data_IF_276169792814
#
_entry.id   IF_276169792814
#
_cell.length_a   1.000
_cell.length_b   1.000
_cell.length_c   1.000
_cell.angle_alpha   90.00
_cell.angle_beta   90.00
_cell.angle_gamma   90.00
#
_symmetry.space_group_name_H-M   'P 1'
#
loop_
_entity.id
_entity.type
_entity.pdbx_description
1 polymer ?
#
# COMPACT_ATOMS: atom_id res chain seq x y z
N UNK A 1 -16.43 14.98 -39.52
CA UNK A 1 -17.26 14.34 -38.72
C UNK A 1 -17.13 13.24 -37.62
N UNK A 2 -16.78 13.75 -36.72
CA UNK A 2 -16.56 12.72 -35.51
C UNK A 2 -17.83 12.27 -34.66
N UNK A 3 -18.09 10.89 -34.77
CA UNK A 3 -19.48 10.60 -34.71
C UNK A 3 -19.23 9.39 -33.69
N UNK A 4 -17.72 9.27 -33.29
CA UNK A 4 -17.01 7.59 -32.24
C UNK A 4 -16.83 8.35 -31.07
N UNK A 5 -16.83 9.23 -30.84
CA UNK A 5 -15.81 8.86 -29.17
C UNK A 5 -16.48 8.25 -27.79
N UNK A 6 -18.06 8.40 -28.15
CA UNK A 6 -19.10 7.84 -26.66
C UNK A 6 -19.04 6.08 -26.96
N UNK A 7 -18.49 5.77 -27.67
CA UNK A 7 -18.68 3.88 -28.24
C UNK A 7 -17.36 3.56 -27.48
N UNK A 8 -16.86 3.97 -26.74
CA UNK A 8 -15.22 3.61 -26.30
C UNK A 8 -14.68 4.12 -25.27
N UNK A 9 -14.27 3.16 -24.38
CA UNK A 9 -13.63 3.50 -23.00
C UNK A 9 -12.35 2.92 -23.06
N UNK A 10 -11.68 4.22 -22.24
CA UNK A 10 -10.17 4.02 -22.23
C UNK A 10 -9.96 2.67 -20.64
N UNK A 11 -9.32 1.81 -20.58
CA UNK A 11 -9.00 1.51 -19.33
C UNK A 11 -8.14 2.13 -18.90
N UNK A 12 -7.90 2.45 -17.45
CA UNK A 12 -6.88 3.23 -16.82
C UNK A 12 -6.11 1.74 -16.55
N UNK A 13 -5.22 1.00 -17.41
CA UNK A 13 -4.41 -0.48 -17.36
C UNK A 13 -3.90 -0.65 -18.44
N UNK A 14 -2.20 -0.86 -18.02
CA UNK A 14 -1.54 -0.72 -18.84
C UNK A 14 -0.58 -2.22 -19.16
N UNK A 15 -0.16 -2.34 -19.94
CA UNK A 15 0.68 -3.51 -21.08
C UNK A 15 1.97 -3.12 -20.00
N UNK A 16 2.25 -4.01 -19.27
CA UNK A 16 3.88 -3.99 -19.25
C UNK A 16 4.80 -4.41 -20.61
N UNK A 17 5.68 -3.84 -20.35
CA UNK A 17 6.52 -3.65 -22.20
C UNK A 17 7.23 -5.20 -22.02
N UNK A 18 7.53 -5.91 -22.83
CA UNK A 18 8.33 -7.21 -22.37
C UNK A 18 9.49 -6.73 -21.98
N UNK A 19 10.33 -6.22 -22.95
CA UNK A 19 11.73 -5.82 -22.45
C UNK A 19 12.02 -5.02 -20.94
N UNK A 20 10.68 -4.70 -20.38
CA UNK A 20 10.69 -3.65 -18.90
C UNK A 20 11.50 -4.80 -17.75
N UNK A 21 11.01 -6.39 -17.74
CA UNK A 21 11.24 -7.27 -17.02
C UNK A 21 12.78 -7.95 -16.86
N UNK A 22 13.55 -7.64 -18.34
CA UNK A 22 14.84 -7.72 -18.79
C UNK A 22 15.50 -6.60 -18.60
N UNK A 23 15.17 -5.57 -18.21
CA UNK A 23 15.95 -4.76 -17.75
C UNK A 23 15.56 -3.78 -16.41
N UNK A 24 14.95 -4.96 -15.35
CA UNK A 24 15.08 -4.38 -14.00
C UNK A 24 16.58 -4.29 -13.79
N UNK A 25 16.84 -3.59 -12.85
CA UNK A 25 18.57 -3.51 -12.20
C UNK A 25 18.18 -4.42 -11.50
N UNK A 26 19.35 -5.40 -11.19
CA UNK A 26 19.87 -6.15 -10.20
C UNK A 26 19.22 -6.17 -8.68
N UNK A 27 18.70 -6.88 -8.12
CA UNK A 27 18.00 -6.51 -6.79
C UNK A 27 18.78 -7.51 -5.78
N UNK A 28 18.68 -6.84 -4.87
CA UNK A 28 19.40 -7.30 -3.43
C UNK A 28 18.09 -7.86 -2.75
N UNK A 29 18.16 -8.88 -1.61
CA UNK A 29 17.17 -9.16 -0.55
C UNK A 29 17.73 -9.64 0.83
N UNK A 30 17.29 -9.08 1.74
CA UNK A 30 17.89 -9.66 2.82
C UNK A 30 16.53 -10.73 3.20
N UNK A 31 16.93 -11.65 3.88
CA UNK A 31 16.38 -12.99 4.77
C UNK A 31 16.91 -12.70 5.70
N UNK A 32 15.05 -12.61 6.41
CA UNK A 32 15.39 -12.84 8.33
C UNK A 32 15.80 -13.61 8.33
N UNK A 33 16.99 -13.57 9.64
CA UNK A 33 17.77 -14.92 10.34
C UNK A 33 17.25 -15.80 10.61
N UNK A 34 17.06 -17.11 10.11
CA UNK A 34 16.65 -18.08 10.95
C UNK A 34 16.63 -18.76 12.86
N UNK A 35 17.94 -18.30 12.76
CA UNK A 35 18.59 -18.10 14.33
C UNK A 35 17.97 -16.83 14.97
N UNK A 36 17.22 -15.94 14.67
CA UNK A 36 16.72 -15.12 15.88
C UNK A 36 15.04 -15.27 15.82
N UNK A 37 14.56 -16.00 15.37
CA UNK A 37 13.20 -16.62 15.56
C UNK A 37 12.95 -16.86 16.95
N UNK A 38 13.86 -18.24 17.36
CA UNK A 38 12.67 -18.52 18.81
C UNK A 38 13.77 -17.46 19.90
N UNK A 39 14.35 -17.24 19.69
CA UNK A 39 14.92 -16.13 20.42
C UNK A 39 13.95 -14.66 21.08
N UNK A 40 13.27 -14.17 19.63
CA UNK A 40 12.40 -13.16 19.47
C UNK A 40 11.34 -13.10 19.85
N UNK A 41 10.96 -14.77 19.52
CA UNK A 41 9.06 -15.30 20.22
C UNK A 41 9.30 -15.45 21.67
N UNK A 42 10.41 -15.49 22.54
CA UNK A 42 10.45 -15.89 23.57
C UNK A 42 10.69 -14.40 24.26
N UNK A 43 11.33 -13.34 24.07
CA UNK A 43 11.36 -12.25 24.36
C UNK A 43 9.88 -11.74 24.09
N UNK A 44 9.06 -11.75 23.22
CA UNK A 44 7.75 -11.55 22.71
C UNK A 44 6.96 -12.24 23.34
N UNK A 45 6.82 -13.16 23.99
CA UNK A 45 6.28 -14.03 25.24
C UNK A 45 6.36 -13.67 26.43
N UNK A 46 7.27 -12.99 26.60
CA UNK A 46 7.42 -12.75 28.29
C UNK A 46 7.12 -11.40 28.04
N UNK A 47 7.21 -10.36 27.03
CA UNK A 47 6.75 -9.22 26.79
C UNK A 47 5.12 -8.77 26.90
N UNK A 48 4.28 -9.79 26.17
CA UNK A 48 3.46 -9.85 26.78
C UNK A 48 2.43 -10.65 27.20
N UNK A 49 3.29 -11.37 28.53
CA UNK A 49 3.00 -12.13 30.19
C UNK A 49 1.98 -13.31 28.96
N UNK A 50 2.05 -14.11 27.82
CA UNK A 50 1.97 -15.45 27.01
C UNK A 50 3.47 -16.35 26.67
N UNK A 51 3.96 -16.74 27.92
CA UNK A 51 5.15 -16.98 27.58
C UNK A 51 4.64 -19.06 27.45
N UNK A 52 5.58 -19.21 26.52
CA UNK A 52 4.81 -21.12 25.98
C UNK A 52 3.89 -20.72 25.45
N UNK A 53 3.03 -19.84 24.85
CA UNK A 53 2.23 -19.83 23.72
C UNK A 53 2.56 -19.38 22.71
N UNK A 54 1.96 -19.54 21.20
CA UNK A 54 2.18 -19.41 19.81
C UNK A 54 2.12 -18.11 19.95
N UNK A 55 3.65 -16.77 19.85
CA UNK A 55 3.64 -15.22 19.89
C UNK A 55 4.00 -15.08 18.42
N UNK A 56 3.56 -14.09 17.93
CA UNK A 56 3.93 -13.61 16.72
C UNK A 56 4.90 -12.22 17.12
N UNK A 57 5.96 -12.13 16.75
CA UNK A 57 6.84 -10.89 16.80
C UNK A 57 6.27 -9.51 16.21
N UNK A 58 6.42 -8.29 16.59
CA UNK A 58 5.37 -7.14 16.34
C UNK A 58 6.69 -6.59 14.72
N UNK A 59 6.86 -7.01 13.26
CA UNK A 59 7.86 -6.68 12.77
C UNK A 59 6.87 -4.93 12.07
N UNK A 60 5.53 -4.95 12.53
CA UNK A 60 5.35 -3.70 11.77
C UNK A 60 5.60 -2.53 12.30
N UNK A 61 6.18 -2.25 13.62
CA UNK A 61 6.74 -0.91 14.20
C UNK A 61 8.26 -1.21 13.91
N UNK A 62 8.90 -2.24 13.42
CA UNK A 62 10.34 -1.80 12.73
C UNK A 62 10.03 -1.69 11.20
N UNK A 63 9.43 -2.11 10.54
CA UNK A 63 8.96 -2.47 8.93
C UNK A 63 8.63 -0.44 9.03
N UNK A 64 7.57 -0.15 9.59
CA UNK A 64 7.47 1.39 9.48
C UNK A 64 8.94 2.42 9.65
N UNK A 65 9.45 1.98 10.89
CA UNK A 65 11.16 3.37 11.17
C UNK A 65 12.00 2.55 9.78
N UNK A 66 12.07 1.14 9.33
CA UNK A 66 12.85 1.60 8.21
C UNK A 66 12.23 1.94 6.64
N UNK A 67 10.66 1.84 6.93
CA UNK A 67 10.44 3.14 5.73
C UNK A 67 10.63 4.57 5.26
N UNK A 68 10.40 4.93 6.60
CA UNK A 68 10.66 5.93 7.09
C UNK A 68 12.23 6.40 6.89
N UNK A 69 13.24 5.94 7.20
CA UNK A 69 14.89 6.29 7.38
C UNK A 69 15.77 5.34 6.26
N UNK A 70 15.01 4.06 5.71
CA UNK A 70 16.06 3.51 4.71
C UNK A 70 15.61 4.19 3.44
N UNK A 71 16.29 4.42 2.66
CA UNK A 71 15.96 4.80 1.46
C UNK A 71 15.84 3.35 0.10
N UNK A 72 15.33 3.50 -0.67
CA UNK A 72 15.19 2.62 -1.94
C UNK A 72 14.57 1.13 -1.15
N UNK A 73 13.86 0.79 0.21
CA UNK A 73 13.24 0.03 0.22
C UNK A 73 12.15 -0.42 -0.56
N UNK A 74 12.12 -1.94 -1.54
CA UNK A 74 10.86 -1.69 -2.40
C UNK A 74 9.72 -2.57 -1.76
N UNK A 75 10.28 -3.69 -0.69
CA UNK A 75 9.27 -4.47 -0.10
C UNK A 75 9.63 -5.02 1.40
N UNK A 76 8.31 -4.66 2.32
CA UNK A 76 8.51 -4.73 3.16
C UNK A 76 7.00 -6.20 3.75
N UNK A 77 7.27 -7.53 3.90
CA UNK A 77 5.97 -8.13 4.41
C UNK A 77 6.11 -7.52 5.30
N UNK A 78 4.68 -7.58 6.34
CA UNK A 78 4.41 -7.68 7.32
C UNK A 78 4.67 -8.76 8.59
N UNK A 79 4.83 -10.23 7.71
CA UNK A 79 5.78 -10.40 8.75
C UNK A 79 6.44 -11.49 8.05
N UNK A 80 7.88 -11.36 8.27
CA UNK A 80 9.45 -11.90 7.69
C UNK A 80 9.14 -13.64 8.14
N UNK A 81 9.27 -14.77 7.07
CA UNK A 81 9.36 -16.18 7.64
C UNK A 81 10.64 -16.23 7.52
N UNK A 82 11.08 -16.85 8.12
CA UNK A 82 12.63 -17.20 8.44
C UNK A 82 13.23 -18.38 7.01
N UNK A 83 14.06 -18.05 6.88
CA UNK A 83 14.99 -18.95 6.17
C UNK A 83 14.50 -20.56 5.93
N UNK A 84 13.92 -21.24 6.88
CA UNK A 84 14.23 -22.38 6.94
C UNK A 84 12.71 -23.03 7.44
N UNK A 85 12.25 -23.77 6.69
CA UNK A 85 10.21 -24.88 6.94
C UNK A 85 9.66 -23.94 6.04
N UNK A 86 9.80 -24.55 4.30
CA UNK A 86 8.46 -25.31 4.13
C UNK A 86 8.72 -25.98 2.88
N UNK A 87 9.22 -27.43 2.77
CA UNK A 87 9.10 -28.13 1.61
C UNK A 87 9.96 -27.35 0.36
N UNK A 88 11.12 -27.37 0.33
CA UNK A 88 11.39 -26.75 -0.97
C UNK A 88 11.13 -25.82 -1.96
N UNK A 89 10.16 -24.69 -0.99
CA UNK A 89 9.80 -23.41 -1.70
C UNK A 89 10.40 -22.47 -1.08
N UNK A 90 10.59 -21.19 -2.10
CA UNK A 90 11.43 -19.87 -2.27
C UNK A 90 11.21 -19.03 -1.16
N UNK A 91 11.08 -19.17 0.18
CA UNK A 91 10.90 -18.16 1.16
C UNK A 91 11.00 -16.96 0.36
N UNK A 92 9.66 -15.41 1.13
CA UNK A 92 9.85 -14.32 0.61
C UNK A 92 10.74 -13.63 1.42
N UNK A 93 11.51 -12.88 0.79
CA UNK A 93 12.68 -12.07 1.50
C UNK A 93 11.82 -11.15 2.80
N UNK A 94 12.74 -10.53 3.65
CA UNK A 94 12.26 -9.39 4.59
C UNK A 94 12.30 -8.06 4.27
N UNK A 95 13.35 -8.00 3.37
CA UNK A 95 14.10 -6.55 2.79
C UNK A 95 14.46 -6.95 1.12
N UNK A 96 13.67 -6.15 0.03
CA UNK A 96 13.99 -6.23 -1.27
C UNK A 96 14.48 -4.57 -1.78
N UNK A 97 15.28 -4.37 -2.02
CA UNK A 97 16.13 -3.06 -2.52
C UNK A 97 17.14 -3.28 -3.87
N UNK A 98 17.28 -2.01 -4.03
CA UNK A 98 18.31 -2.25 -5.60
C UNK A 98 19.72 -2.20 -5.18
N UNK A 99 19.71 -2.09 -4.04
CA UNK A 99 21.67 -1.61 -3.53
C UNK A 99 21.78 -2.38 -2.43
N UNK A 100 22.40 -2.91 -1.64
CA UNK A 100 22.78 -3.14 0.34
C UNK A 100 22.60 -2.12 0.63
N UNK A 101 21.95 -2.14 1.83
CA UNK A 101 21.93 -1.18 3.19
C UNK A 101 22.71 -1.55 3.38
N UNK A 102 23.82 -0.82 4.15
CA UNK A 102 24.72 -1.09 5.09
C UNK A 102 24.15 -2.05 6.67
N UNK A 103 24.74 -2.92 6.96
CA UNK A 103 24.17 -3.88 7.80
C UNK A 103 24.22 -2.91 8.74
N UNK A 104 25.07 -2.64 9.37
CA UNK A 104 25.25 -1.82 10.91
C UNK A 104 24.28 -0.88 10.77
N UNK A 105 24.14 -0.19 9.83
CA UNK A 105 22.71 1.09 9.57
C UNK A 105 21.54 0.45 10.40
N UNK A 106 21.23 -0.92 9.59
CA UNK A 106 19.92 -1.64 9.89
C UNK A 106 20.11 -2.12 10.89
N UNK A 107 21.19 -2.45 11.59
CA UNK A 107 21.73 -3.13 12.87
C UNK A 107 20.98 -2.22 13.83
N UNK A 108 21.60 -1.08 13.85
CA UNK A 108 20.83 -0.14 14.61
C UNK A 108 19.51 0.26 14.94
N UNK A 109 18.64 0.22 13.61
CA UNK A 109 17.67 0.41 13.33
C UNK A 109 16.59 -0.91 14.69
N UNK A 110 17.52 -1.79 14.52
CA UNK A 110 17.13 -2.96 15.13
C UNK A 110 17.41 -3.00 16.29
N UNK A 111 18.46 -2.57 16.81
CA UNK A 111 18.46 -2.53 18.29
C UNK A 111 17.88 -1.35 18.94
N UNK A 112 17.62 -0.50 18.36
CA UNK A 112 16.93 0.88 18.82
C UNK A 112 15.22 0.08 19.41
N UNK A 113 14.81 -0.59 17.97
CA UNK A 113 13.34 -1.68 17.79
C UNK A 113 13.52 -2.85 19.40
N UNK A 114 14.74 -3.18 19.06
CA UNK A 114 14.91 -4.11 20.33
C UNK A 114 14.65 -3.64 21.49
N UNK A 115 15.37 -2.73 22.19
CA UNK A 115 15.71 -1.97 23.39
C UNK A 115 13.85 -1.59 23.95
N UNK A 116 13.68 -0.68 22.61
CA UNK A 116 12.17 -0.05 22.80
C UNK A 116 11.15 -1.14 23.46
N UNK A 117 11.32 -2.51 22.95
CA UNK A 117 10.49 -3.33 22.61
C UNK A 117 10.38 -4.03 23.89
N UNK A 118 11.70 -4.36 24.21
CA UNK A 118 12.12 -5.41 25.30
C UNK A 118 12.74 -5.53 26.58
N UNK A 119 12.99 -3.90 26.66
CA UNK A 119 14.71 -3.91 27.68
C UNK A 119 13.99 -4.44 28.92
N UNK A 120 12.88 -4.71 29.11
CA UNK A 120 12.61 -4.48 30.50
C UNK A 120 12.19 -6.30 30.52
N UNK A 121 12.21 -7.03 29.78
CA UNK A 121 12.55 -8.54 29.61
C UNK A 121 13.21 -9.34 30.20
N UNK A 122 13.42 -10.19 31.11
CA UNK A 122 14.73 -10.73 32.06
C UNK A 122 15.87 -11.31 31.03
N UNK A 123 15.23 -11.77 29.74
CA UNK A 123 15.71 -12.43 28.71
C UNK A 123 16.63 -11.67 28.17
N UNK A 124 16.11 -10.48 28.04
CA UNK A 124 16.58 -9.28 27.37
C UNK A 124 18.18 -9.29 26.94
N UNK A 125 19.06 -9.13 28.16
CA UNK A 125 20.39 -8.81 27.63
C UNK A 125 20.77 -10.18 26.92
N UNK A 126 20.75 -11.46 27.37
CA UNK A 126 21.34 -12.55 26.88
C UNK A 126 21.21 -13.04 25.21
N UNK A 127 20.02 -12.45 24.62
CA UNK A 127 18.89 -12.17 23.64
C UNK A 127 20.29 -11.49 22.83
N UNK A 128 19.81 -10.22 22.94
CA UNK A 128 20.90 -9.10 23.21
C UNK A 128 22.29 -9.16 22.49
N UNK A 129 22.48 -9.85 23.20
CA UNK A 129 24.37 -10.61 23.07
C UNK A 129 24.23 -11.45 22.07
N UNK A 130 23.35 -12.36 21.56
CA UNK A 130 23.32 -13.35 20.82
C UNK A 130 23.37 -12.95 19.16
N UNK A 131 22.34 -12.10 19.34
CA UNK A 131 21.82 -11.00 18.08
C UNK A 131 23.06 -10.50 17.00
N UNK A 132 23.22 -10.26 16.23
CA UNK A 132 24.85 -9.94 15.13
C UNK A 132 24.42 -9.36 14.52
N UNK A 133 25.06 -8.03 13.85
CA UNK A 133 24.77 -7.40 13.03
C UNK A 133 25.27 -8.50 11.83
N UNK A 134 26.32 -8.84 11.52
CA UNK A 134 26.71 -10.07 10.69
C UNK A 134 25.64 -10.99 10.34
N UNK A 135 24.68 -11.44 10.63
CA UNK A 135 23.76 -11.93 10.55
C UNK A 135 22.82 -11.55 9.41
N UNK A 136 22.90 -9.96 9.34
CA UNK A 136 21.71 -9.80 7.97
C UNK A 136 22.92 -9.13 7.15
N UNK A 137 22.82 -10.22 6.00
CA UNK A 137 23.28 -10.69 4.93
C UNK A 137 22.64 -10.27 3.83
N UNK A 138 22.80 -9.43 3.00
CA UNK A 138 22.03 -9.30 1.56
C UNK A 138 22.69 -10.16 0.62
N UNK A 139 21.40 -11.33 -0.27
CA UNK A 139 22.12 -11.60 -1.38
C UNK A 139 21.13 -11.05 -2.67
N UNK A 140 21.75 -11.36 -3.51
CA UNK A 140 21.80 -11.41 -4.82
C UNK A 140 20.01 -12.21 -5.26
N UNK A 141 19.16 -10.89 -5.40
CA UNK A 141 17.74 -11.77 -5.43
C UNK A 141 17.43 -12.53 -7.15
N UNK A 142 17.54 -13.26 -7.21
CA UNK A 142 17.33 -14.28 -8.56
C UNK A 142 15.78 -14.61 -8.59
N UNK A 143 14.70 -13.83 -8.92
CA UNK A 143 13.68 -13.63 -9.18
C UNK A 143 12.80 -13.98 -10.55
N UNK A 144 12.87 -15.13 -10.91
CA UNK A 144 11.52 -15.34 -11.98
C UNK A 144 10.26 -14.50 -11.51
N UNK A 145 10.05 -13.10 -12.07
CA UNK A 145 8.71 -12.97 -11.67
C UNK A 145 7.53 -13.36 -12.38
N UNK A 146 7.53 -13.73 -13.63
CA UNK A 146 6.53 -14.38 -14.61
C UNK A 146 6.93 -15.59 -15.07
N UNK A 147 6.17 -16.47 -14.18
CA UNK A 147 5.97 -17.65 -14.37
C UNK A 147 5.04 -18.21 -15.99
N UNK A 148 5.99 -19.69 -16.52
CA UNK A 148 4.74 -19.99 -17.13
C UNK A 148 3.31 -20.08 -17.17
N UNK A 149 2.81 -19.03 -18.14
CA UNK A 149 0.93 -19.17 -17.94
C UNK A 149 -0.13 -20.70 -17.31
N UNK A 150 -0.87 -20.16 -16.61
CA UNK A 150 -1.81 -21.48 -15.75
C UNK A 150 -2.66 -22.08 -17.52
N UNK A 151 -3.04 -23.75 -17.15
CA UNK A 151 -3.78 -23.73 -17.96
C UNK A 151 -5.01 -23.41 -18.67
N UNK A 152 -5.56 -22.57 -18.21
CA UNK A 152 -6.62 -21.73 -18.87
C UNK A 152 -5.82 -20.02 -19.55
N UNK A 153 -4.92 -19.85 -19.31
CA UNK A 153 -3.58 -19.23 -20.48
C UNK A 153 -3.27 -17.48 -19.76
N UNK A 154 -3.70 -18.06 -18.13
CA UNK A 154 -4.06 -16.64 -17.09
C UNK A 154 -2.16 -16.99 -16.62
N UNK A 155 -1.45 -15.32 -16.60
CA UNK A 155 -0.54 -14.51 -16.79
C UNK A 155 -0.36 -15.00 -15.22
N UNK A 156 0.80 -15.82 -14.64
CA UNK A 156 1.03 -16.99 -13.53
C UNK A 156 2.17 -16.02 -12.77
N UNK A 157 2.34 -14.84 -11.64
CA UNK A 157 3.18 -14.28 -11.00
C UNK A 157 3.65 -15.15 -9.52
N UNK A 158 5.22 -14.52 -9.41
CA UNK A 158 5.40 -14.81 -8.12
C UNK A 158 4.95 -13.77 -7.18
N UNK A 159 4.79 -14.49 -6.26
CA UNK A 159 3.89 -13.81 -4.83
C UNK A 159 4.36 -12.36 -4.66
N UNK A 160 5.71 -12.17 -4.61
CA UNK A 160 6.70 -10.88 -4.16
C UNK A 160 6.55 -9.91 -5.79
N UNK A 161 6.29 -10.59 -6.90
CA UNK A 161 5.95 -9.67 -8.08
C UNK A 161 5.25 -8.77 -8.02
N UNK A 162 3.52 -8.83 -7.12
CA UNK A 162 2.38 -8.18 -6.95
C UNK A 162 2.87 -6.92 -6.17
N UNK A 163 3.87 -7.06 -5.17
CA UNK A 163 4.80 -5.60 -4.40
C UNK A 163 5.49 -5.05 -4.86
N UNK A 164 6.43 -5.91 -5.97
CA UNK A 164 7.75 -5.85 -6.63
C UNK A 164 7.67 -4.71 -7.99
N UNK A 165 6.61 -5.00 -8.47
CA UNK A 165 6.54 -4.80 -9.89
C UNK A 165 6.23 -3.18 -9.75
N UNK A 166 5.07 -2.70 -8.86
CA UNK A 166 4.60 -1.77 -8.28
C UNK A 166 5.71 -0.82 -7.92
N UNK A 167 6.26 -1.49 -6.83
CA UNK A 167 7.55 -0.49 -6.11
C UNK A 167 7.98 0.08 -6.92
N UNK A 168 8.91 -1.08 -7.88
CA UNK A 168 9.75 -0.65 -8.75
C UNK A 168 9.35 0.36 -9.64
N UNK A 169 7.81 1.05 -10.14
CA UNK A 169 7.57 1.48 -11.11
C UNK A 169 6.91 2.83 -10.11
N UNK A 170 6.88 2.79 -8.73
CA UNK A 170 6.59 4.04 -8.10
C UNK A 170 8.27 4.60 -8.16
N UNK A 171 8.83 3.77 -7.66
CA UNK A 171 10.23 4.28 -7.37
C UNK A 171 10.84 5.08 -8.82
N UNK A 172 10.71 4.58 -10.17
CA UNK A 172 11.08 5.00 -10.94
C UNK A 172 9.99 6.89 -11.43
N UNK A 173 9.33 6.70 -11.17
CA UNK A 173 8.12 8.04 -11.24
C UNK A 173 9.16 8.79 -10.13
N UNK A 174 9.20 8.65 -9.06
CA UNK A 174 9.68 9.53 -8.16
C UNK A 174 11.18 9.92 -8.21
N UNK A 175 11.98 9.22 -9.20
CA UNK A 175 13.38 9.04 -9.78
C UNK A 175 13.60 10.21 -10.51
N UNK A 176 12.21 9.95 -11.78
CA UNK A 176 12.15 10.89 -12.73
C UNK A 176 11.62 12.11 -12.09
N UNK A 177 11.31 12.70 -11.05
CA UNK A 177 10.67 13.64 -10.30
C UNK A 177 9.78 14.24 -11.36
N UNK A 178 9.15 12.82 -11.49
CA UNK A 178 7.34 13.12 -12.23
C UNK A 178 6.91 14.02 -11.35
N UNK A 179 5.95 15.16 -12.31
CA UNK A 179 4.82 15.99 -11.79
C UNK A 179 3.92 15.27 -11.92
N UNK A 180 2.81 16.88 -11.24
CA UNK A 180 1.62 16.52 -12.38
C UNK A 180 1.06 18.37 -11.62
N UNK A 181 0.01 18.73 -13.06
CA UNK A 181 -0.21 20.09 -12.84
C UNK A 181 -1.58 19.80 -12.20
N UNK A 182 -2.26 20.23 -10.41
CA UNK A 182 -3.08 20.28 -10.09
C UNK A 182 -3.55 21.50 -9.80
N UNK A 183 -4.72 21.91 -10.03
CA UNK A 183 -4.89 23.02 -10.54
C UNK A 183 -3.99 24.35 -11.49
N UNK A 184 -3.40 24.88 -10.89
CA UNK A 184 -2.73 26.16 -11.48
C UNK A 184 -1.20 26.10 -11.05
N UNK A 185 -1.27 24.64 -10.08
CA UNK A 185 0.08 24.05 -9.39
C UNK A 185 0.95 23.31 -9.62
N UNK A 186 2.02 22.95 -9.97
CA UNK A 186 2.67 21.81 -10.05
C UNK A 186 3.21 20.85 -9.07
N UNK A 187 3.25 19.93 -9.17
CA UNK A 187 3.27 18.85 -7.59
C UNK A 187 3.85 17.50 -8.02
N UNK A 188 4.89 17.39 -7.24
CA UNK A 188 5.68 16.16 -7.43
C UNK A 188 5.43 14.46 -6.93
N UNK A 189 5.40 13.69 -7.56
CA UNK A 189 4.85 12.59 -6.68
C UNK A 189 5.58 11.72 -5.48
N UNK A 190 5.21 11.52 -4.24
CA UNK A 190 6.17 11.12 -3.56
C UNK A 190 5.37 9.61 -3.41
N UNK A 191 6.58 8.67 -2.73
CA UNK A 191 5.95 7.76 -2.14
C UNK A 191 5.42 7.37 -0.65
N UNK A 192 4.41 6.67 -0.43
CA UNK A 192 3.48 6.08 0.24
C UNK A 192 3.30 5.30 0.99
N UNK A 193 3.59 4.81 2.43
CA UNK A 193 3.66 3.38 2.63
C UNK A 193 1.80 2.88 2.18
N UNK A 194 2.06 1.93 1.92
CA UNK A 194 0.97 0.88 1.70
C UNK A 194 0.27 -0.34 1.72
N UNK A 195 -0.74 -0.75 2.17
CA UNK A 195 -0.68 -2.48 2.73
C UNK A 195 -0.61 -3.80 1.48
N UNK A 196 -0.78 -3.04 0.03
CA UNK A 196 -0.78 -3.90 -0.92
C UNK A 196 -0.45 -3.10 -2.05
N UNK A 197 0.43 -3.37 -3.23
CA UNK A 197 1.23 -2.49 -4.48
C UNK A 197 1.79 -1.09 -3.93
N UNK A 198 2.09 -0.68 -4.58
CA UNK A 198 2.16 0.65 -4.49
C UNK A 198 1.67 1.95 -4.24
N UNK A 199 2.20 3.07 -3.53
CA UNK A 199 1.39 4.03 -3.37
C UNK A 199 2.02 5.30 -3.68
N UNK A 200 1.55 6.34 -3.89
CA UNK A 200 2.29 7.88 -4.32
C UNK A 200 0.86 8.72 -4.28
N UNK A 201 1.72 9.87 -3.60
CA UNK A 201 0.91 10.69 -3.22
C UNK A 201 1.07 12.14 -4.09
N UNK A 202 0.10 13.64 -4.75
CA UNK A 202 0.83 14.60 -5.16
C UNK A 202 1.11 15.17 -3.57
N UNK A 203 2.21 15.80 -3.56
CA UNK A 203 3.16 16.73 -2.65
C UNK A 203 3.99 17.99 -2.65
N UNK A 204 3.96 18.94 -2.43
CA UNK A 204 2.99 19.20 -1.36
C UNK A 204 1.33 19.55 -1.46
N UNK A 205 0.52 19.13 -0.46
CA UNK A 205 -0.83 19.16 -0.70
C UNK A 205 -0.89 20.45 -1.85
N UNK A 206 -2.34 20.84 -1.95
CA UNK A 206 -2.91 21.65 -2.51
C UNK A 206 -4.42 21.84 -2.18
N UNK A 207 -4.59 22.94 -1.83
CA UNK A 207 -5.77 23.54 -1.03
C UNK A 207 -6.91 23.98 -1.99
N UNK A 208 -7.77 23.54 -1.54
CA UNK A 208 -9.17 23.83 -1.88
C UNK A 208 -9.93 25.40 -1.04
N UNK A 209 -9.49 26.49 -2.18
CA UNK A 209 -10.44 27.14 -0.70
C UNK A 209 -11.57 27.57 -0.40
N UNK A 210 -12.74 27.55 0.61
CA UNK A 210 -14.01 27.73 0.67
C UNK A 210 -14.64 29.29 0.35
N UNK A 211 -15.45 29.38 0.33
CA UNK A 211 -16.53 30.60 0.48
C UNK A 211 -15.78 31.76 1.55
N UNK A 212 -15.49 31.17 2.82
CA UNK A 212 -15.12 32.07 4.26
C UNK A 212 -13.69 32.31 4.00
N UNK A 213 -12.66 32.00 2.85
CA UNK A 213 -11.39 31.90 2.79
C UNK A 213 -10.41 30.94 3.69
N UNK A 214 -10.85 29.56 4.21
CA UNK A 214 -10.55 29.02 4.70
C UNK A 214 -9.81 27.90 4.05
N UNK A 215 -8.50 27.48 4.30
CA UNK A 215 -7.47 27.02 3.34
C UNK A 215 -7.96 24.90 3.95
N UNK A 216 -8.25 24.53 2.51
CA UNK A 216 -8.53 22.89 2.81
C UNK A 216 -7.45 21.81 2.27
N UNK A 217 -6.47 21.77 2.90
CA UNK A 217 -5.72 21.28 2.06
C UNK A 217 -5.67 19.50 1.66
N UNK A 218 -5.48 19.25 0.97
CA UNK A 218 -5.48 17.87 0.01
C UNK A 218 -4.61 17.47 -1.05
N UNK A 219 -4.38 16.07 -1.26
CA UNK A 219 -3.82 15.59 -2.26
C UNK A 219 -4.06 14.02 -3.04
N UNK A 220 -3.56 14.49 -4.22
CA UNK A 220 -4.42 13.02 -4.85
C UNK A 220 -3.32 12.28 -5.01
N UNK A 221 -3.68 10.77 -4.91
CA UNK A 221 -3.05 9.16 -4.58
C UNK A 221 -3.49 8.46 -5.84
N UNK A 222 -2.32 7.21 -5.97
CA UNK A 222 -2.36 6.93 -7.12
C UNK A 222 -1.95 5.76 -6.43
N UNK A 223 -2.82 4.46 -6.86
CA UNK A 223 -2.38 3.26 -6.25
C UNK A 223 -2.00 2.25 -7.77
N UNK A 224 -0.90 1.61 -7.38
CA UNK A 224 -0.74 0.88 -8.52
C UNK A 224 -0.36 -0.36 -8.05
N UNK A 225 -1.38 -1.31 -8.93
CA UNK A 225 -1.76 -2.55 -8.57
C UNK A 225 -1.57 -3.51 -9.63
N UNK A 226 -0.54 -4.66 -9.25
CA UNK A 226 -0.43 -5.66 -10.76
C UNK A 226 -1.83 -6.71 -10.62
N UNK A 227 -2.19 -6.76 -11.92
CA UNK A 227 -3.82 -7.73 -12.22
C UNK A 227 -3.47 -8.57 -12.94
N UNK A 228 -3.54 -9.77 -12.83
CA UNK A 228 -4.08 -11.03 -14.11
C UNK A 228 -5.37 -11.22 -14.51
N UNK A 229 -5.59 -11.43 -15.60
CA UNK A 229 -6.68 -11.91 -16.85
C UNK A 229 -7.11 -12.60 -16.95
N UNK A 230 -7.86 -13.40 -16.99
CA UNK A 230 -8.43 -14.87 -17.33
C UNK A 230 -8.49 -14.69 -18.82
N UNK A 231 -7.60 -15.85 -18.99
CA UNK A 231 -6.91 -16.29 -20.35
C UNK A 231 -6.02 -15.06 -21.39
N UNK A 232 -5.36 -14.26 -20.20
CA UNK A 232 -4.73 -13.37 -20.56
C UNK A 232 -3.72 -13.97 -20.04
N UNK A 233 -2.37 -13.96 -20.86
CA UNK A 233 -0.79 -15.32 -20.52
C UNK A 233 0.23 -13.80 -20.05
N UNK A 234 -0.08 -12.25 -20.23
CA UNK A 234 0.44 -10.91 -19.76
C UNK A 234 -0.16 -10.42 -18.84
N UNK A 235 0.52 -10.21 -17.65
CA UNK A 235 -0.15 -9.38 -16.41
C UNK A 235 -0.43 -7.71 -16.86
N UNK A 236 -0.99 -7.14 -16.15
CA UNK A 236 -1.41 -5.94 -16.72
C UNK A 236 -1.09 -4.63 -14.91
N UNK A 237 -1.00 -3.55 -14.99
CA UNK A 237 -0.68 -2.21 -14.34
C UNK A 237 -1.90 -1.76 -14.15
N UNK A 238 -2.52 -1.71 -13.00
CA UNK A 238 -4.24 -1.33 -12.66
C UNK A 238 -3.86 0.18 -11.77
N UNK A 239 -3.58 1.17 -12.54
CA UNK A 239 -4.08 2.54 -11.47
C UNK A 239 -5.34 2.91 -10.83
N UNK A 240 -5.22 3.10 -9.79
CA UNK A 240 -6.67 3.48 -9.07
C UNK A 240 -6.04 5.04 -8.40
N UNK A 241 -7.38 5.72 -8.51
CA UNK A 241 -7.29 7.25 -7.69
C UNK A 241 -8.21 7.36 -7.34
N UNK A 242 -7.45 8.17 -5.79
CA UNK A 242 -7.81 8.73 -5.03
C UNK A 242 -7.87 10.22 -4.44
N UNK A 243 -8.05 10.79 -3.48
CA UNK A 243 -8.02 11.85 -2.48
C UNK A 243 -7.72 11.47 -0.94
N UNK A 244 -6.58 12.22 -0.39
CA UNK A 244 -6.53 12.37 0.71
C UNK A 244 -6.48 13.57 1.31
N UNK A 245 -7.39 13.71 2.29
CA UNK A 245 -7.10 14.86 2.81
C UNK A 245 -7.10 15.31 4.30
N UNK A 246 -6.27 16.30 4.43
CA UNK A 246 -5.56 17.01 5.59
C UNK A 246 -6.31 17.79 6.40
N UNK A 247 -5.56 17.73 7.96
CA UNK A 247 -6.52 18.15 9.30
C UNK A 247 -6.01 19.50 8.56
N UNK A 248 -6.75 20.85 9.09
CA UNK A 248 -6.19 22.20 8.70
C UNK A 248 -6.77 23.29 10.12
N UNK A 249 -6.88 22.78 11.02
CA UNK A 249 -7.37 23.48 12.10
C UNK A 249 -6.67 22.16 13.63
N UNK A 250 -6.08 23.42 14.20
CA UNK A 250 -5.71 22.68 15.68
C UNK A 250 -6.83 21.42 15.96
N UNK A 251 -6.41 20.14 16.81
CA UNK A 251 -6.89 19.21 17.07
C UNK A 251 -7.32 19.18 18.80
N UNK A 252 -6.87 20.72 19.43
CA UNK A 252 -6.87 20.55 20.88
C UNK A 252 -8.23 22.01 21.11
N UNK A 253 -9.00 21.45 22.11
CA UNK A 253 -10.20 22.32 22.18
C UNK A 253 -10.05 22.40 23.78
N UNK A 254 -10.22 23.56 24.76
CA UNK A 254 -10.18 23.78 25.79
C UNK A 254 -9.73 22.93 26.75
N UNK A 255 -8.12 22.88 26.46
CA UNK A 255 -6.86 21.93 26.91
C UNK A 255 -7.54 20.07 26.75
N UNK A 256 -8.40 20.13 25.52
CA UNK A 256 -8.64 18.29 25.02
C UNK A 256 -8.47 18.30 24.37
N UNK A 257 -7.92 17.13 23.86
CA UNK A 257 -7.99 16.15 22.11
C UNK A 257 -8.53 15.79 21.52
N UNK A 258 -10.01 16.54 20.59
CA UNK A 258 -10.92 16.34 20.00
C UNK A 258 -10.79 14.84 19.00
N UNK A 259 -10.05 15.01 18.85
CA UNK A 259 -9.41 13.52 17.70
C UNK A 259 -10.49 12.13 17.62
N UNK A 260 -10.84 11.74 16.75
CA UNK A 260 -11.24 9.99 17.14
C UNK A 260 -9.99 9.23 17.75
N UNK A 261 -10.35 7.84 18.00
CA UNK A 261 -9.08 7.75 18.92
C UNK A 261 -7.55 7.22 17.57
N UNK A 262 -7.70 7.27 16.78
CA UNK A 262 -6.63 6.59 16.17
C UNK A 262 -6.18 7.82 14.39
N UNK A 263 -5.64 8.38 14.68
CA UNK A 263 -5.26 9.47 13.19
C UNK A 263 -4.01 9.01 12.37
N UNK A 264 -4.14 8.72 11.00
CA UNK A 264 -2.84 8.76 10.45
C UNK A 264 -1.98 9.96 10.19
N UNK A 265 -0.84 9.86 10.73
CA UNK A 265 0.10 11.24 10.43
C UNK A 265 1.43 10.32 9.57
N UNK A 266 1.35 10.78 8.58
CA UNK A 266 2.06 10.84 7.06
C UNK A 266 3.04 11.87 7.24
N UNK A 267 4.74 11.77 7.71
CA UNK A 267 5.47 11.94 7.93
C UNK A 267 6.55 11.97 7.03
N UNK A 268 7.23 13.18 6.50
CA UNK A 268 8.51 12.90 5.71
C UNK A 268 9.35 13.78 5.72
N UNK A 269 10.80 12.82 5.89
CA UNK A 269 12.03 13.27 6.34
C UNK A 269 12.67 14.14 4.92
N UNK A 270 12.86 15.40 5.20
CA UNK A 270 13.51 16.27 4.57
C UNK A 270 15.07 16.26 4.42
N UNK A 271 15.73 15.39 5.28
CA UNK A 271 17.09 15.51 5.23
C UNK A 271 18.05 14.29 5.84
N UNK A 272 18.89 13.75 5.28
CA UNK A 272 19.54 12.45 5.42
C UNK A 272 19.74 11.64 6.47
N UNK A 273 19.73 10.61 6.97
CA UNK A 273 19.74 9.79 8.29
C UNK A 273 21.24 9.19 8.04
N UNK A 274 22.75 9.34 8.65
CA UNK A 274 23.43 8.85 8.51
C UNK A 274 24.46 8.81 7.25
N UNK A 275 23.89 9.82 6.41
CA UNK A 275 25.06 9.51 5.22
C UNK A 275 24.35 8.33 4.04
N UNK A 276 23.45 8.44 4.65
CA UNK A 276 22.31 7.64 3.67
C UNK A 276 21.23 8.56 2.75
N UNK A 277 20.85 8.44 2.06
CA UNK A 277 20.22 9.74 1.00
C UNK A 277 19.14 10.50 1.74
N UNK A 278 18.79 10.94 1.30
CA UNK A 278 17.13 11.55 1.97
C UNK A 278 16.00 10.78 1.16
N UNK A 279 15.31 10.08 2.23
CA UNK A 279 14.10 9.03 1.74
C UNK A 279 12.80 9.88 0.55
N UNK A 280 12.69 8.96 -0.22
CA UNK A 280 11.49 9.81 -0.70
C UNK A 280 10.45 9.18 -0.89
N UNK A 281 10.24 8.66 0.13
CA UNK A 281 9.03 8.03 1.12
C UNK A 281 8.50 8.44 2.61
N UNK A 282 7.42 8.69 2.45
CA UNK A 282 6.42 9.34 3.88
C UNK A 282 6.48 7.89 4.89
N UNK A 283 6.42 7.87 6.14
CA UNK A 283 6.12 6.91 6.62
C UNK A 283 5.10 7.17 7.60
N UNK A 284 4.47 6.27 7.93
CA UNK A 284 2.94 6.30 8.97
C UNK A 284 3.23 6.10 10.31
N UNK A 285 2.96 7.37 11.14
CA UNK A 285 2.72 7.11 13.06
C UNK A 285 1.36 7.55 12.63
N UNK A 286 0.74 6.48 13.96
CA UNK A 286 -0.46 6.73 14.98
C UNK A 286 -1.04 7.57 15.73
N UNK A 287 -1.47 9.10 15.72
CA UNK A 287 -1.89 10.18 16.51
C UNK A 287 -3.11 9.41 17.10
N UNK A 288 -3.04 9.73 18.85
CA UNK A 288 -4.17 8.97 19.49
C UNK A 288 -4.49 9.61 20.90
N UNK A 289 -5.47 9.20 21.53
CA UNK A 289 -5.83 10.51 22.72
C UNK A 289 -5.24 9.02 24.11
N UNK A 290 -3.75 9.55 24.10
CA UNK A 290 -3.59 9.10 25.84
C UNK A 290 -4.31 9.87 26.99
N UNK A 291 -4.77 8.94 28.04
CA UNK A 291 -5.65 9.46 28.56
C UNK A 291 -4.97 10.13 30.20
N UNK A 292 -4.41 11.26 30.75
CA UNK A 292 -3.94 11.40 31.97
C UNK A 292 -4.75 11.79 33.01
N UNK A 293 -5.51 10.82 34.13
CA UNK A 293 -6.77 10.95 35.06
C UNK A 293 -7.88 11.51 33.89
N UNK A 294 -8.23 12.17 33.96
CA UNK A 294 -9.40 13.31 33.51
C UNK A 294 -9.17 13.49 31.64
N UNK A 295 -7.60 14.36 31.61
CA UNK A 295 -7.31 15.05 30.49
C UNK A 295 -7.46 13.91 29.52
N UNK A 296 -7.56 14.62 28.07
CA UNK A 296 -7.18 13.60 26.77
C UNK A 296 -6.34 14.30 26.13
N UNK A 297 -5.05 13.74 26.34
CA UNK A 297 -3.60 14.23 26.10
C UNK A 297 -3.49 13.52 24.35
N UNK A 298 -2.88 14.39 23.36
CA UNK A 298 -2.06 13.52 22.27
C UNK A 298 -0.84 12.81 22.62
N UNK A 299 -1.03 11.70 22.04
CA UNK A 299 -0.24 10.59 22.16
C UNK A 299 0.11 9.69 20.74
N UNK A 300 1.19 9.59 20.40
CA UNK A 300 1.77 8.51 19.62
C UNK A 300 1.44 6.74 20.17
N UNK A 301 0.34 6.79 18.83
CA UNK A 301 -0.25 4.95 19.19
C UNK A 301 1.09 3.58 18.56
N UNK A 302 1.78 4.12 18.52
CA UNK A 302 2.87 2.78 17.72
C UNK A 302 4.26 3.62 18.22
N UNK A 303 5.80 2.73 18.11
CA UNK A 303 6.76 2.65 18.83
C UNK A 303 7.69 3.38 17.58
N UNK A 304 7.06 3.67 16.24
CA UNK A 304 8.35 4.48 15.40
C UNK A 304 8.41 5.79 16.10
N UNK A 305 7.89 6.85 16.56
CA UNK A 305 8.53 8.27 17.51
C UNK A 305 9.45 7.63 18.62
N UNK A 306 9.32 6.26 19.30
CA UNK A 306 9.66 6.15 20.19
C UNK A 306 11.58 5.70 19.73
N UNK A 307 11.26 4.90 18.75
CA UNK A 307 12.65 4.29 17.69
C UNK A 307 13.09 5.31 17.67
N UNK A 308 12.91 6.45 16.69
CA UNK A 308 13.23 7.33 15.85
C UNK A 308 14.10 8.14 17.09
N UNK A 309 13.42 8.58 18.03
CA UNK A 309 14.07 9.12 19.11
C UNK A 309 15.31 8.75 19.42
N UNK A 310 15.18 7.25 19.73
CA UNK A 310 16.41 6.49 20.33
C UNK A 310 17.52 6.41 18.92
N UNK A 311 17.26 6.56 17.77
CA UNK A 311 18.00 6.93 16.62
C UNK A 311 18.90 8.08 16.16
N UNK A 312 18.51 9.57 17.10
CA UNK A 312 18.30 10.25 17.32
C UNK A 312 17.97 10.87 16.07
N UNK A 313 17.14 10.56 15.78
CA UNK A 313 16.39 11.04 14.13
C UNK A 313 14.70 12.12 15.11
N UNK A 314 15.25 13.07 14.01
CA UNK A 314 14.23 14.21 14.41
C UNK A 314 13.28 13.51 14.30
N UNK A 315 11.81 13.53 15.42
CA UNK A 315 10.33 13.41 15.10
C UNK A 315 9.42 14.45 15.45
N UNK A 316 8.32 14.66 15.12
CA UNK A 316 7.39 15.51 15.90
C UNK A 316 7.08 15.38 17.33
N UNK A 317 6.70 15.85 18.62
CA UNK A 317 5.86 16.12 19.70
C UNK A 317 4.27 15.49 19.06
N UNK A 318 3.98 14.85 19.20
CA UNK A 318 2.38 14.53 19.62
C UNK A 318 1.82 15.60 19.48
N UNK A 319 2.25 16.26 20.71
CA UNK A 319 1.68 17.60 20.83
C UNK A 319 1.65 19.06 19.86
N UNK A 320 2.90 18.67 19.75
CA UNK A 320 3.09 20.16 18.31
C UNK A 320 2.07 19.82 17.27
N UNK A 321 2.06 18.78 16.76
CA UNK A 321 1.43 18.50 15.21
C UNK A 321 -0.39 18.90 16.07
N UNK A 322 -0.33 18.52 17.00
CA UNK A 322 -2.36 18.29 17.17
C UNK A 322 -2.54 20.03 17.23
N UNK A 323 -1.40 20.81 18.33
CA UNK A 323 -1.63 22.25 18.27
C UNK A 323 -1.31 23.16 16.74
N UNK A 324 -0.99 22.86 16.12
CA UNK A 324 -0.36 23.14 14.94
C UNK A 324 -0.18 22.36 13.52
N UNK A 325 -1.14 22.08 13.06
CA UNK A 325 -1.17 20.40 12.12
C UNK A 325 -0.42 21.38 10.81
N UNK A 326 -1.35 22.75 10.36
CA UNK A 326 -0.91 23.60 9.48
C UNK A 326 0.44 23.87 9.29
N UNK A 327 1.01 23.98 10.34
CA UNK A 327 2.84 24.61 10.64
C UNK A 327 3.45 23.26 9.70
N UNK A 328 2.96 21.98 10.65
CA UNK A 328 3.71 20.71 10.12
C UNK A 328 3.86 20.47 8.73
N UNK A 329 2.62 20.40 8.48
CA UNK A 329 2.13 20.17 6.74
C UNK A 329 3.60 21.00 5.08
N UNK A 330 3.99 21.87 6.05
CA UNK A 330 4.71 22.68 4.87
C UNK A 330 6.69 22.86 5.82
N UNK A 331 6.64 21.86 6.80
CA UNK A 331 8.05 21.20 7.04
C UNK A 331 8.49 22.28 8.25
N UNK A 332 8.76 21.89 9.62
CA UNK A 332 9.32 22.11 10.61
C UNK A 332 10.68 20.91 10.86
N UNK A 333 11.74 21.81 10.97
CA UNK A 333 12.96 21.31 10.93
C UNK A 333 13.87 19.63 10.21
N UNK A 334 13.31 20.31 9.19
CA UNK A 334 13.85 18.81 8.11
C UNK A 334 12.52 17.64 8.23
N UNK A 335 11.33 18.09 8.88
CA UNK A 335 10.24 16.87 9.15
C UNK A 335 8.80 17.82 8.22
N UNK A 336 8.40 16.93 7.07
CA UNK A 336 6.80 17.60 6.82
C UNK A 336 5.85 16.32 7.60
N UNK A 337 4.78 17.26 8.18
CA UNK A 337 3.90 16.23 9.14
C UNK A 337 2.85 16.31 8.35
N UNK A 338 1.81 15.56 7.90
CA UNK A 338 0.50 15.55 7.63
C UNK A 338 -0.35 14.83 8.44
N UNK A 339 -1.72 15.33 9.10
CA UNK A 339 -2.64 14.42 9.95
C UNK A 339 -4.05 13.82 8.79
N UNK A 340 -4.29 12.58 9.00
CA UNK A 340 -5.04 12.13 7.84
C UNK A 340 -6.77 12.97 8.23
N UNK A 341 -7.55 13.39 7.54
CA UNK A 341 -9.08 13.86 7.79
C UNK A 341 -9.30 12.33 7.32
N UNK A 342 -10.50 11.57 8.46
CA UNK A 342 -10.77 10.38 8.23
C UNK A 342 -12.31 10.93 7.86
N UNK A 343 -13.24 11.74 7.72
CA UNK A 343 -14.99 11.48 7.34
C UNK A 343 -14.59 13.20 7.06
N UNK A 344 -15.15 12.59 5.55
CA UNK A 344 -15.24 13.76 4.19
C UNK A 344 -16.73 14.58 4.42
N UNK A 345 -16.93 14.53 5.31
CA UNK A 345 -18.37 14.71 5.49
C UNK A 345 -18.56 16.36 6.08
N UNK A 346 -16.91 17.14 6.35
CA UNK A 346 -16.74 18.84 7.00
C UNK A 346 -15.92 18.70 6.18
N UNK A 347 -15.16 18.43 5.16
CA UNK A 347 -14.26 18.16 4.24
C UNK A 347 -15.19 18.50 2.54
N UNK A 348 -14.47 20.03 1.99
CA UNK A 348 -15.32 20.39 1.13
C UNK A 348 -14.86 20.22 -0.12
N UNK A 349 -13.96 19.69 -0.46
CA UNK A 349 -13.18 18.39 -1.18
C UNK A 349 -13.69 16.55 -1.45
N UNK A 350 -14.90 16.84 -2.01
CA UNK A 350 -15.42 15.16 -2.45
C UNK A 350 -14.57 14.03 -2.63
N UNK A 351 -15.16 12.83 -2.30
CA UNK A 351 -14.67 11.54 -3.01
C UNK A 351 -14.35 11.41 -4.54
N UNK A 352 -13.38 11.18 -5.00
CA UNK A 352 -13.14 11.01 -6.43
C UNK A 352 -12.20 12.05 -6.92
N UNK A 353 -11.93 11.62 -8.18
CA UNK A 353 -11.06 12.52 -8.96
C UNK A 353 -11.54 12.68 -10.30
N UNK A 354 -11.37 14.25 -10.19
CA UNK A 354 -12.59 14.69 -11.60
C UNK A 354 -12.11 14.46 -13.03
N UNK A 355 -12.38 14.45 -14.07
CA UNK A 355 -11.84 13.60 -15.65
C UNK A 355 -10.66 14.41 -15.82
N UNK A 356 -10.35 15.93 -15.70
CA UNK A 356 -9.65 16.38 -16.20
C UNK A 356 -8.21 16.06 -15.23
N UNK A 357 -8.26 15.81 -14.33
CA UNK A 357 -7.31 15.49 -13.22
C UNK A 357 -6.84 14.19 -13.35
N UNK A 358 -7.65 13.32 -13.30
CA UNK A 358 -7.33 12.00 -14.25
C UNK A 358 -6.83 11.63 -15.03
N UNK A 359 -7.08 12.33 -16.41
CA UNK A 359 -6.86 12.30 -17.70
C UNK A 359 -5.09 13.21 -17.35
N UNK A 360 -4.80 14.06 -16.48
CA UNK A 360 -3.18 14.59 -16.34
C UNK A 360 -2.51 13.35 -16.01
N UNK A 361 -3.20 12.69 -13.91
CA UNK A 361 -1.93 12.06 -13.64
C UNK A 361 -2.29 10.95 -15.32
N UNK A 362 -2.83 10.40 -15.57
CA UNK A 362 -2.66 9.22 -16.38
C UNK A 362 -1.61 9.37 -17.66
N UNK A 363 -1.67 10.94 -18.00
CA UNK A 363 -0.65 11.33 -19.04
C UNK A 363 0.46 11.52 -18.36
N UNK A 364 0.67 12.18 -17.32
CA UNK A 364 2.30 12.06 -16.53
C UNK A 364 2.92 10.86 -16.45
N UNK A 365 2.17 10.11 -15.97
CA UNK A 365 2.56 8.15 -15.97
C UNK A 365 2.47 7.76 -17.48
N UNK A 366 2.27 7.88 -17.97
CA UNK A 366 2.20 7.53 -19.54
C UNK A 366 3.13 7.74 -20.01
N UNK A 367 3.85 9.05 -19.68
CA UNK A 367 5.16 9.52 -20.46
C UNK A 367 5.83 9.57 -19.70
N UNK A 368 5.99 9.45 -17.98
CA UNK A 368 7.39 9.20 -17.58
C UNK A 368 7.61 7.50 -17.19
N UNK A 369 6.78 6.99 -17.98
CA UNK A 369 6.98 5.26 -17.68
C UNK A 369 6.69 4.91 -18.89
N UNK A 370 6.72 5.33 -20.34
CA UNK A 370 6.69 5.17 -21.57
C UNK A 370 7.96 4.23 -22.41
N UNK A 371 8.85 4.11 -21.51
CA UNK A 371 9.95 3.06 -22.12
C UNK A 371 9.34 1.44 -21.10
N UNK A 372 8.46 1.56 -20.43
CA UNK A 372 8.00 0.27 -18.83
C UNK A 372 6.94 0.02 -19.64
N UNK A 373 6.26 1.01 -19.60
CA UNK A 373 4.58 0.68 -19.71
C UNK A 373 3.99 1.24 -21.41
N UNK A 374 2.79 0.15 -21.73
CA UNK A 374 1.87 1.01 -22.67
C UNK A 374 0.14 1.03 -22.13
N UNK A 375 0.12 2.07 -22.24
CA UNK A 375 -1.49 2.00 -22.09
C UNK A 375 -2.76 0.90 -22.66
N UNK A 376 -2.72 0.45 -22.23
CA UNK A 376 -4.20 -0.72 -22.87
C UNK A 376 -4.67 -0.38 -23.48
N UNK A 377 -5.06 -0.83 -24.96
CA UNK A 377 -5.79 -0.28 -25.98
C UNK A 377 -7.43 -0.05 -25.44
N UNK A 378 -8.19 1.73 -25.98
CA UNK A 378 -9.74 1.09 -26.04
C UNK A 378 -10.25 -0.02 -26.35
N UNK A 379 -11.41 -0.16 -25.12
CA UNK A 379 -11.99 -1.10 -25.27
C UNK A 379 -13.36 -0.60 -26.07
N UNK A 380 -13.92 -1.15 -27.11
CA UNK A 380 -15.45 -1.18 -27.73
C UNK A 380 -16.26 -1.57 -26.68
N UNK A 381 -17.38 -0.32 -26.59
CA UNK A 381 -18.13 -0.63 -25.65
C UNK A 381 -19.28 -1.82 -26.50
N UNK A 382 -19.18 -3.30 -25.71
CA UNK A 382 -19.68 -3.97 -26.29
C UNK A 382 -21.55 -3.32 -25.86
N UNK A 383 -22.34 -3.38 -26.75
CA UNK A 383 -23.86 -2.86 -26.63
C UNK A 383 -23.94 -3.45 -25.56
N UNK A 384 -25.47 -3.07 -24.71
CA UNK A 384 -25.92 -3.20 -23.43
C UNK A 384 -25.91 -4.71 -23.83
N UNK A 385 -25.77 -5.85 -22.68
CA UNK A 385 -26.09 -7.19 -22.94
C UNK A 385 -28.19 -6.86 -22.99
N UNK A 386 -28.54 -6.43 -23.76
CA UNK A 386 -30.11 -6.30 -23.57
C UNK A 386 -30.49 -6.98 -22.26
N UNK A 387 -30.67 -6.77 -21.32
CA UNK A 387 -31.29 -8.06 -20.39
C UNK A 387 -32.66 -8.31 -21.43
N UNK A 388 -32.71 -9.66 -21.74
CA UNK A 388 -33.53 -9.82 -22.31
C UNK A 388 -34.68 -10.00 -21.55
N UNK A 389 -35.69 -9.52 -21.63
CA UNK A 389 -37.48 -9.10 -21.01
C UNK A 389 -37.65 -11.16 -20.74
N UNK A 390 -36.94 -11.15 -19.62
CA UNK A 390 -37.42 -12.56 -19.46
C UNK A 390 -38.82 -12.49 -18.55
N UNK A 391 -39.60 -12.61 -19.57
CA UNK A 391 -40.91 -12.44 -18.95
C UNK A 391 -40.99 -12.86 -17.55
N UNK A 392 -41.79 -12.24 -16.47
CA UNK A 392 -41.51 -12.92 -15.56
C UNK A 392 -42.34 -14.67 -15.50
N UNK A 393 -41.23 -15.60 -15.04
CA UNK A 393 -41.81 -16.82 -15.40
C UNK A 393 -43.01 -16.81 -14.29
N UNK A 394 -44.54 -16.90 -14.59
CA UNK A 394 -45.69 -17.15 -13.64
C UNK A 394 -45.60 -18.74 -13.70
N UNK A 395 -45.86 -18.81 -12.53
CA UNK A 395 -46.32 -20.82 -11.88
C UNK A 395 -46.68 -21.40 -13.09
N UNK A 396 -47.36 -21.09 -14.03
CA UNK A 396 -48.03 -21.65 -15.12
C UNK A 396 -47.43 -21.43 -16.31
N UNK A 397 -45.63 -21.04 -16.39
CA UNK A 397 -45.04 -20.91 -17.91
C UNK A 397 -43.95 -22.38 -17.83
N UNK A 398 -43.84 -23.21 -16.69
CA UNK A 398 -42.50 -23.84 -16.06
C UNK A 398 -43.25 -25.14 -17.52
N UNK A 399 -44.61 -25.28 -17.53
CA UNK A 399 -45.37 -26.84 -18.25
C UNK A 399 -45.02 -27.01 -20.13
N UNK A 400 -44.95 -25.59 -20.65
CA UNK A 400 -45.08 -25.48 -21.55
C UNK A 400 -43.88 -25.26 -22.33
N UNK A 401 -42.51 -25.74 -22.23
CA UNK A 401 -41.55 -25.41 -23.26
C UNK A 401 -41.48 -25.56 -24.67
N UNK A 402 -42.63 -24.06 -25.04
CA UNK A 402 -42.71 -24.36 -26.49
C UNK A 402 -41.63 -25.24 -27.34
N UNK A 403 -41.40 -25.68 -28.56
CA UNK A 403 -40.37 -25.70 -29.15
C UNK A 403 -39.68 -24.78 -29.75
N UNK A 404 -40.16 -23.47 -30.10
CA UNK A 404 -40.09 -22.41 -30.10
C UNK A 404 -38.61 -21.80 -29.46
N UNK A 405 -38.66 -21.90 -28.25
CA UNK A 405 -37.40 -21.36 -27.30
C UNK A 405 -36.22 -21.95 -27.67
N UNK A 406 -35.95 -23.35 -28.10
CA UNK A 406 -34.53 -24.27 -28.32
C UNK A 406 -33.46 -23.74 -28.95
N UNK A 407 -34.31 -23.51 -30.11
CA UNK A 407 -33.35 -22.95 -30.94
C UNK A 407 -32.94 -21.49 -30.96
N UNK A 408 -33.34 -20.63 -29.82
CA UNK A 408 -33.15 -18.98 -29.43
C UNK A 408 -32.12 -19.78 -28.38
N UNK A 409 -32.44 -20.32 -27.49
CA UNK A 409 -31.40 -20.66 -26.17
C UNK A 409 -29.62 -21.90 -27.16
N UNK A 410 -30.15 -22.58 -28.11
CA UNK A 410 -29.03 -23.03 -28.79
C UNK A 410 -27.60 -21.81 -29.72
N UNK A 411 -28.81 -20.83 -29.95
CA UNK A 411 -28.63 -19.35 -30.26
C UNK A 411 -27.48 -18.39 -29.92
N UNK A 412 -28.16 -18.62 -28.44
CA UNK A 412 -27.00 -17.88 -27.36
C UNK A 412 -26.37 -18.36 -26.58
N UNK A 413 -26.37 -20.00 -26.19
CA UNK A 413 -25.08 -20.46 -25.56
C UNK A 413 -24.32 -21.87 -26.29
N UNK A 414 -24.50 -21.69 -27.24
CA UNK A 414 -23.71 -22.41 -28.22
C UNK A 414 -24.19 -23.88 -28.39
N UNK A 415 -23.88 -24.89 -29.30
CA UNK A 415 -23.60 -26.42 -28.64
C UNK A 415 -23.33 -27.04 -27.73
N UNK A 416 -23.04 -26.27 -26.69
CA UNK A 416 -22.44 -26.85 -25.30
C UNK A 416 -22.78 -25.81 -24.34
N UNK A 417 -23.83 -26.35 -23.89
CA UNK A 417 -24.16 -25.70 -22.40
C UNK A 417 -23.85 -26.28 -21.36
N UNK A 418 -22.88 -25.69 -20.72
CA UNK A 418 -22.15 -25.90 -19.18
C UNK A 418 -23.12 -25.52 -18.30
N UNK A 419 -23.93 -26.46 -17.05
CA UNK A 419 -24.58 -25.78 -16.18
C UNK A 419 -23.91 -25.97 -14.92
N UNK A 420 -23.37 -25.09 -14.41
CA UNK A 420 -22.67 -25.27 -12.84
C UNK A 420 -23.76 -24.87 -12.02
N UNK A 421 -24.27 -25.82 -11.13
CA UNK A 421 -25.30 -25.65 -10.29
C UNK A 421 -24.59 -25.33 -8.72
N UNK A 422 -24.47 -23.77 -8.61
CA UNK A 422 -23.82 -23.72 -6.97
C UNK A 422 -25.25 -24.08 -5.98
N UNK A 423 -25.00 -24.91 -4.90
CA UNK A 423 -25.93 -25.57 -3.87
C UNK A 423 -25.13 -24.79 -2.63
N UNK A 424 -25.50 -24.40 -1.91
CA UNK A 424 -25.26 -23.86 -0.68
C UNK A 424 -26.21 -24.32 0.78
N UNK A 425 -25.67 -25.49 1.25
CA UNK A 425 -26.25 -25.94 2.64
C UNK A 425 -26.67 -24.67 3.53
N UNK A 426 -27.89 -25.11 4.54
CA UNK A 426 -27.98 -24.49 5.28
C UNK A 426 -26.54 -23.95 6.50
N UNK A 427 -25.86 -24.85 6.59
CA UNK A 427 -24.74 -24.76 7.17
C UNK A 427 -23.63 -23.93 6.66
N UNK A 428 -23.45 -24.31 5.33
CA UNK A 428 -22.36 -23.01 4.65
C UNK A 428 -22.95 -21.57 4.53
N UNK A 429 -24.30 -21.26 4.44
CA UNK A 429 -24.59 -20.06 4.83
C UNK A 429 -24.52 -19.52 6.04
N UNK A 430 -24.66 -20.39 7.48
CA UNK A 430 -24.56 -20.34 8.43
C UNK A 430 -22.92 -19.65 8.85
N UNK A 431 -21.88 -19.83 8.49
CA UNK A 431 -20.75 -20.42 8.65
C UNK A 431 -19.62 -19.00 7.92
N UNK A 432 -20.98 -17.94 7.12
CA UNK A 432 -20.19 -17.11 6.66
C UNK A 432 -21.02 -15.52 7.65
N UNK A 433 -21.21 -15.60 8.87
CA UNK A 433 -21.17 -14.69 9.87
C UNK A 433 -20.46 -15.45 10.85
N UNK A 434 -19.30 -14.51 10.61
CA UNK A 434 -18.74 -14.11 11.93
C UNK A 434 -17.75 -12.82 11.88
#
# INVERSE_FOLDING_TARGET
>A
MSKNKDEQIQPVAFHIRPDFMASLPPLRALYFPAAWEDPLRALQGQASGREGLPNTVPFRSINHILEAVVPYLLTLPRYPKSAEELDGKILDPWLVAKSDVPSQKLWLVFQAWLEQSYRECASFAPVREFLKAEALQWKPLELELQQRPADNKTARLSPLAYSLIPGLLTDRLVERGTAVLVGDQMRHLRRVPTESGAQLMTWPPVDHVDNNQTHWPYSYTLNLTVQTLVGSPVPRIHVHYGVRRWINRAMMQDGRFMMRPRSSVYLHMTRPWMGLPTPQTFTVARLEARYEGKQRLPGWGDLVPDIAQRLGIPFPEAQAVANDPMRWLYGVNGIEAAVGYKSPRFHPVQAGVDFQVHEQLTGAIQEALAAELALCPRLARVGSITNVKLPALSHDDLRDVKEQRLPGFVASVGPQATIEVWWQTDAGRNMLID
#
